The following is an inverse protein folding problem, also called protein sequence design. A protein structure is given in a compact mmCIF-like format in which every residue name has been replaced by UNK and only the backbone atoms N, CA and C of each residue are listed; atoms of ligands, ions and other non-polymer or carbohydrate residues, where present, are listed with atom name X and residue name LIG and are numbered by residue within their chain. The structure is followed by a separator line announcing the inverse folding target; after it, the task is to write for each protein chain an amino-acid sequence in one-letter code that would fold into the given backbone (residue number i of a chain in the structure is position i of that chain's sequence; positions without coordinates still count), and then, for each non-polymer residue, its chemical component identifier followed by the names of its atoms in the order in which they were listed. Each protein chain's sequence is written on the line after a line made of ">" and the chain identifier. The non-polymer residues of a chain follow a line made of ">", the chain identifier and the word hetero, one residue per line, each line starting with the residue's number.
data_IF_419680446184
#
_entry.id   IF_419680446184
#
_cell.length_a   1.000
_cell.length_b   1.000
_cell.length_c   1.000
_cell.angle_alpha   90.00
_cell.angle_beta   90.00
_cell.angle_gamma   90.00
#
_symmetry.space_group_name_H-M   'P 1'
#
loop_
_entity.id
_entity.type
_entity.pdbx_description
1 polymer ?
#
# COMPACT_ATOMS: atom_id res chain seq x y z
N UNK A 1 -17.37 -15.98 24.90
CA UNK A 1 -16.38 -14.43 24.63
C UNK A 1 -16.76 -13.72 25.43
N UNK A 2 -16.19 -12.76 26.26
CA UNK A 2 -16.75 -11.74 26.80
C UNK A 2 -16.91 -10.56 25.85
N UNK A 3 -17.57 -8.86 26.39
CA UNK A 3 -17.94 -8.10 24.85
C UNK A 3 -16.76 -7.48 24.80
N UNK A 4 -15.71 -7.33 25.49
CA UNK A 4 -14.44 -6.49 25.44
C UNK A 4 -13.60 -7.47 24.53
N UNK A 5 -13.51 -8.82 24.29
CA UNK A 5 -12.86 -9.24 23.80
C UNK A 5 -13.24 -9.44 22.49
N UNK A 6 -14.79 -9.50 22.23
CA UNK A 6 -15.53 -9.49 20.67
C UNK A 6 -15.01 -8.14 20.32
N UNK A 7 -15.43 -6.70 20.86
CA UNK A 7 -14.77 -5.49 20.18
C UNK A 7 -13.68 -5.57 19.71
N UNK A 8 -12.46 -6.48 20.62
CA UNK A 8 -11.03 -5.95 20.38
C UNK A 8 -11.21 -7.21 18.86
N UNK A 9 -11.52 -8.13 18.66
CA UNK A 9 -11.76 -9.54 18.02
C UNK A 9 -12.30 -8.87 16.09
N UNK A 10 -13.60 -8.11 16.15
CA UNK A 10 -14.19 -7.44 15.25
C UNK A 10 -13.34 -6.42 14.56
N UNK A 11 -12.28 -5.65 15.81
CA UNK A 11 -11.18 -4.65 14.84
C UNK A 11 -9.98 -4.94 14.58
N UNK A 12 -9.78 -5.94 14.99
CA UNK A 12 -8.66 -6.89 14.51
C UNK A 12 -8.85 -7.62 12.92
N UNK A 13 -9.92 -7.68 12.92
CA UNK A 13 -10.39 -8.32 11.35
C UNK A 13 -10.79 -7.58 10.53
N UNK A 14 -11.35 -6.26 11.21
CA UNK A 14 -11.84 -5.16 10.70
C UNK A 14 -10.26 -4.19 9.71
N UNK A 15 -9.41 -4.35 10.54
CA UNK A 15 -8.24 -3.86 10.19
C UNK A 15 -7.24 -5.31 9.38
N UNK A 16 -7.63 -6.38 9.45
CA UNK A 16 -7.27 -7.01 8.52
C UNK A 16 -7.94 -6.69 6.56
N UNK A 17 -9.51 -6.78 6.82
CA UNK A 17 -10.16 -6.87 5.57
C UNK A 17 -10.19 -5.14 5.25
N UNK A 18 -9.81 -4.20 5.88
CA UNK A 18 -9.76 -2.94 5.24
C UNK A 18 -8.63 -2.58 4.78
N UNK A 19 -7.80 -3.37 5.22
CA UNK A 19 -6.06 -3.42 4.31
C UNK A 19 -6.15 -4.06 3.51
N UNK A 20 -6.81 -5.16 3.48
CA UNK A 20 -6.86 -6.19 2.31
C UNK A 20 -7.83 -5.67 1.10
N UNK A 21 -8.95 -4.72 1.20
CA UNK A 21 -9.83 -3.87 0.28
C UNK A 21 -8.26 -3.17 -0.44
N UNK A 22 -8.06 -2.13 0.65
CA UNK A 22 -6.73 -1.08 0.11
C UNK A 22 -5.60 -1.70 -0.86
N UNK A 23 -5.19 -3.15 -0.63
CA UNK A 23 -4.70 -3.78 -0.97
C UNK A 23 -4.71 -4.18 -2.31
N UNK A 24 -6.08 -4.72 -2.77
CA UNK A 24 -6.43 -5.12 -3.92
C UNK A 24 -7.03 -3.62 -4.89
N UNK A 25 -7.08 -3.05 -4.08
CA UNK A 25 -7.61 -1.40 -5.02
C UNK A 25 -6.31 -0.30 -5.27
N UNK A 26 -5.14 -0.92 -4.67
CA UNK A 26 -3.46 -0.38 -5.31
C UNK A 26 -3.12 -1.01 -6.16
N UNK A 27 -3.17 -2.67 -6.70
CA UNK A 27 -2.72 -3.25 -7.34
C UNK A 27 -4.19 -3.31 -8.53
N UNK A 28 -5.49 -2.65 -8.72
CA UNK A 28 -6.15 -2.26 -9.61
C UNK A 28 -5.87 -0.75 -9.83
N UNK A 29 -5.40 0.16 -9.25
CA UNK A 29 -4.69 1.33 -9.66
C UNK A 29 -3.51 1.21 -10.26
N UNK A 30 -2.45 0.81 -10.01
CA UNK A 30 -0.90 0.75 -10.15
C UNK A 30 -1.08 -0.05 -11.78
N UNK A 31 -1.99 -1.35 -12.03
CA UNK A 31 -2.76 -2.17 -13.55
C UNK A 31 -2.94 -1.13 -14.29
N UNK A 32 -3.96 -0.17 -13.78
CA UNK A 32 -4.71 0.79 -14.69
C UNK A 32 -4.15 2.37 -14.87
N UNK A 33 -3.26 2.72 -14.34
CA UNK A 33 -2.97 3.95 -14.46
C UNK A 33 -1.43 3.96 -14.70
N UNK A 34 -0.52 2.69 -14.54
CA UNK A 34 1.13 2.66 -14.87
C UNK A 34 0.87 2.89 -16.37
N UNK A 35 0.06 2.71 -17.42
CA UNK A 35 0.44 2.99 -18.31
C UNK A 35 0.19 4.23 -19.33
N UNK A 36 -0.35 4.60 -18.22
CA UNK A 36 -0.74 6.61 -18.93
C UNK A 36 0.73 7.60 -18.32
N UNK A 37 1.14 6.71 -16.96
CA UNK A 37 2.24 7.26 -16.16
C UNK A 37 3.31 6.95 -17.62
N UNK A 38 3.78 5.77 -17.49
CA UNK A 38 4.88 5.85 -18.39
C UNK A 38 4.90 6.41 -19.99
N UNK A 39 3.65 6.50 -20.09
CA UNK A 39 3.39 6.96 -21.54
C UNK A 39 3.92 8.53 -21.28
N UNK A 40 3.09 8.73 -20.36
CA UNK A 40 3.58 10.63 -20.12
C UNK A 40 4.90 10.79 -19.56
N UNK A 41 6.20 10.50 -18.50
CA UNK A 41 7.06 10.29 -18.68
C UNK A 41 7.97 10.44 -19.57
N UNK A 42 7.60 8.92 -20.44
CA UNK A 42 8.00 9.40 -21.63
C UNK A 42 8.29 10.45 -23.07
N UNK A 43 6.89 10.66 -23.07
CA UNK A 43 7.13 11.94 -23.64
C UNK A 43 7.23 13.39 -23.19
N UNK A 44 7.52 13.71 -21.69
CA UNK A 44 8.06 14.57 -20.88
C UNK A 44 9.81 14.50 -21.48
N UNK A 45 10.19 13.33 -21.05
CA UNK A 45 11.90 13.17 -21.50
C UNK A 45 11.99 13.41 -22.78
N UNK A 46 11.03 12.87 -23.64
CA UNK A 46 11.15 13.03 -25.17
C UNK A 46 11.50 14.51 -25.65
N UNK A 47 10.63 15.32 -24.93
CA UNK A 47 10.49 16.91 -25.14
C UNK A 47 11.91 17.35 -24.48
N UNK A 48 12.27 16.93 -23.03
CA UNK A 48 13.31 17.63 -22.78
C UNK A 48 14.58 16.79 -23.43
N UNK A 49 14.61 16.18 -24.18
CA UNK A 49 15.71 16.03 -24.42
C UNK A 49 16.04 16.82 -25.92
N UNK A 50 15.76 17.64 -26.23
CA UNK A 50 15.60 18.61 -27.12
C UNK A 50 15.96 19.77 -26.64
N UNK A 51 16.39 19.69 -25.55
CA UNK A 51 16.63 20.95 -24.66
C UNK A 51 18.23 20.60 -23.95
N UNK A 52 17.87 19.12 -23.79
CA UNK A 52 19.30 18.89 -22.85
C UNK A 52 20.08 17.43 -23.64
N UNK A 53 21.30 18.06 -23.79
CA UNK A 53 22.43 16.83 -24.93
C UNK A 53 22.83 15.62 -23.62
N UNK A 54 22.83 15.88 -22.65
CA UNK A 54 23.01 14.61 -21.38
C UNK A 54 21.71 13.51 -21.15
N UNK A 55 20.36 14.18 -22.13
CA UNK A 55 19.54 13.31 -22.02
C UNK A 55 19.10 12.60 -23.36
N UNK A 56 19.99 12.87 -23.72
CA UNK A 56 19.98 11.93 -25.68
C UNK A 56 21.17 11.10 -25.44
N UNK A 57 21.54 10.75 -24.37
CA UNK A 57 22.71 9.43 -24.60
C UNK A 57 22.05 7.98 -24.21
N UNK A 58 22.99 7.32 -23.82
CA UNK A 58 22.76 5.55 -23.11
C UNK A 58 21.77 5.83 -22.06
N UNK A 59 22.11 7.05 -20.69
CA UNK A 59 20.89 7.07 -19.83
C UNK A 59 19.63 6.70 -20.50
N UNK A 60 19.04 7.37 -21.47
CA UNK A 60 17.71 7.91 -22.09
C UNK A 60 17.31 6.18 -22.82
N UNK A 61 18.24 5.91 -23.46
CA UNK A 61 17.98 4.09 -23.82
C UNK A 61 17.49 3.20 -22.83
N UNK A 62 18.73 3.43 -21.55
CA UNK A 62 18.95 2.21 -20.25
C UNK A 62 17.19 2.65 -19.54
N UNK A 63 17.00 3.86 -19.34
CA UNK A 63 15.71 4.56 -18.80
C UNK A 63 14.79 3.76 -19.24
N UNK A 64 14.43 4.22 -20.50
CA UNK A 64 13.32 3.32 -21.42
C UNK A 64 13.19 1.78 -21.68
N UNK A 65 14.43 1.44 -21.47
CA UNK A 65 14.41 -0.12 -21.21
C UNK A 65 14.07 -0.65 -19.78
N UNK A 66 14.18 -0.21 -18.74
CA UNK A 66 13.29 -0.13 -17.60
C UNK A 66 12.14 0.42 -17.88
N UNK A 67 11.64 1.36 -18.20
CA UNK A 67 10.13 1.49 -18.63
C UNK A 67 9.13 0.66 -19.33
N UNK A 68 9.88 -0.03 -20.38
CA UNK A 68 9.33 -1.24 -21.01
C UNK A 68 8.88 -2.31 -20.58
N UNK A 69 10.57 -2.49 -19.37
CA UNK A 69 10.55 -3.55 -18.80
C UNK A 69 9.33 -4.04 -17.52
N UNK A 70 9.11 -2.60 -16.57
CA UNK A 70 7.48 -1.95 -15.87
C UNK A 70 6.35 -2.55 -16.23
N UNK A 71 6.23 -1.81 -17.75
CA UNK A 71 5.16 -1.94 -18.62
C UNK A 71 4.95 -3.10 -18.79
N UNK A 72 5.83 -4.43 -19.44
CA UNK A 72 5.43 -5.81 -19.36
C UNK A 72 5.68 -6.39 -18.15
N UNK A 73 5.93 -6.18 -16.41
CA UNK A 73 5.63 -6.61 -15.96
C UNK A 73 3.85 -6.24 -15.67
N UNK A 74 3.74 -4.95 -15.32
CA UNK A 74 2.28 -4.07 -15.15
C UNK A 74 1.31 -5.11 -16.02
N UNK A 75 1.04 -5.55 -17.45
CA UNK A 75 0.51 -6.10 -18.44
C UNK A 75 0.22 -7.26 -18.09
N UNK A 76 1.15 -7.86 -17.62
CA UNK A 76 1.13 -9.40 -16.68
C UNK A 76 -0.22 -9.69 -15.79
N UNK A 77 -0.82 -8.39 -15.04
CA UNK A 77 -1.58 -8.08 -14.36
C UNK A 77 -3.71 -7.75 -15.15
N UNK A 78 -3.44 -7.22 -16.12
CA UNK A 78 -4.44 -6.72 -16.74
C UNK A 78 -5.56 -7.75 -16.89
N UNK A 79 -5.29 -8.62 -17.26
CA UNK A 79 -6.24 -9.97 -17.50
C UNK A 79 -7.19 -10.12 -16.13
N UNK A 80 -6.27 -9.61 -14.92
CA UNK A 80 -7.35 -9.83 -13.79
C UNK A 80 -7.14 -8.28 -12.71
N UNK A 81 -6.87 -7.47 -13.70
CA UNK A 81 -7.44 -6.39 -13.38
C UNK A 81 -8.64 -6.11 -12.47
N UNK A 82 -9.73 -6.26 -13.49
CA UNK A 82 -11.68 -6.22 -12.50
C UNK A 82 -11.19 -7.29 -11.36
N UNK A 83 -10.76 -8.32 -11.11
CA UNK A 83 -10.95 -9.19 -9.97
C UNK A 83 -10.25 -8.38 -8.50
N UNK A 84 -9.33 -7.34 -8.78
CA UNK A 84 -9.05 -6.87 -8.09
C UNK A 84 -9.87 -5.83 -7.51
N UNK A 85 -10.92 -5.10 -8.53
CA UNK A 85 -11.67 -3.97 -8.27
C UNK A 85 -13.25 -4.64 -7.04
N UNK A 86 -13.12 -5.81 -8.05
CA UNK A 86 -14.64 -6.65 -7.76
C UNK A 86 -13.95 -7.29 -6.12
N UNK A 87 -12.70 -7.90 -5.88
CA UNK A 87 -12.06 -7.88 -4.21
C UNK A 87 -12.67 -6.84 -3.63
N UNK A 88 -11.62 -5.51 -4.04
CA UNK A 88 -11.81 -4.36 -3.18
C UNK A 88 -13.09 -4.25 -2.82
N UNK A 89 -14.06 -4.10 -4.07
CA UNK A 89 -15.58 -3.69 -3.52
C UNK A 89 -16.18 -4.81 -2.36
N UNK A 90 -15.99 -5.91 -2.61
CA UNK A 90 -16.47 -6.73 -1.57
C UNK A 90 -15.49 -6.48 -0.07
N UNK A 91 -14.45 -6.60 0.43
CA UNK A 91 -14.02 -6.14 1.05
C UNK A 91 -14.02 -5.21 1.92
N UNK A 92 -14.62 -3.84 1.16
CA UNK A 92 -15.05 -2.89 1.80
C UNK A 92 -16.35 -2.89 2.15
N UNK A 93 -17.33 -3.50 1.35
CA UNK A 93 -18.73 -4.20 2.54
C UNK A 93 -18.49 -4.44 3.33
N UNK A 94 -17.78 -5.59 3.04
CA UNK A 94 -17.38 -6.05 4.42
C UNK A 94 -16.71 -5.52 5.87
N UNK A 95 -16.08 -4.37 5.77
CA UNK A 95 -15.40 -3.51 6.55
C UNK A 95 -16.55 -2.91 6.64
N UNK A 96 -17.69 -2.01 6.40
CA UNK A 96 -18.65 -1.60 6.57
C UNK A 96 -19.45 -2.45 7.58
N UNK A 97 -19.59 -3.59 7.54
CA UNK A 97 -20.55 -4.43 8.06
C UNK A 97 -19.88 -4.57 9.48
N UNK A 98 -18.87 -4.58 9.60
CA UNK A 98 -18.08 -4.92 10.43
C UNK A 98 -17.90 -4.11 11.33
N UNK A 99 -17.78 -2.54 11.05
CA UNK A 99 -18.02 -1.56 11.76
C UNK A 99 -19.35 -1.14 12.38
N UNK A 100 -20.27 -1.44 11.81
CA UNK A 100 -21.69 -1.58 12.19
C UNK A 100 -21.82 -2.47 13.04
N UNK A 101 -21.43 -3.57 12.90
CA UNK A 101 -21.39 -4.52 14.41
C UNK A 101 -20.47 -4.30 15.48
N UNK A 102 -19.31 -4.18 15.26
CA UNK A 102 -18.43 -2.88 16.32
C UNK A 102 -19.76 -2.07 17.11
N UNK A 103 -20.22 -0.97 16.45
CA UNK A 103 -20.92 0.03 17.04
C UNK A 103 -22.17 -0.85 17.68
N UNK A 104 -23.02 -1.72 17.15
CA UNK A 104 -23.79 -2.78 17.46
C UNK A 104 -23.45 -3.15 19.36
N UNK A 105 -22.13 -3.77 18.98
CA UNK A 105 -21.77 -4.62 20.62
C UNK A 105 -21.08 -3.63 21.42
N UNK A 106 -21.11 -2.56 20.75
CA UNK A 106 -20.34 -1.25 21.32
C UNK A 106 -21.90 -0.72 22.42
N UNK A 107 -22.90 -0.71 21.90
CA UNK A 107 -24.12 -0.37 22.44
C UNK A 107 -24.34 -1.29 23.64
N UNK A 108 -24.19 -3.02 23.84
CA UNK A 108 -24.78 -3.44 24.60
C UNK A 108 -23.73 -3.19 25.77
N UNK A 109 -24.56 -3.78 26.95
CA UNK A 109 -24.43 -4.13 28.16
C UNK A 109 -23.32 -5.48 28.31
N UNK A 110 -22.89 -5.73 29.00
CA UNK A 110 -22.24 -7.02 29.55
C UNK A 110 -22.45 -8.05 29.95
N UNK A 111 -24.35 -7.60 30.30
CA UNK A 111 -25.30 -8.73 30.87
C UNK A 111 -25.69 -9.08 29.39
N UNK A 112 -25.79 -8.44 28.09
CA UNK A 112 -26.47 -8.91 26.98
C UNK A 112 -26.39 -10.01 26.45
N UNK A 113 -26.81 -11.11 25.63
CA UNK A 113 -26.56 -11.90 25.21
C UNK A 113 -25.62 -11.32 23.55
N UNK A 114 -24.63 -12.11 23.39
CA UNK A 114 -23.77 -11.43 21.98
C UNK A 114 -23.87 -12.46 20.93
N UNK A 115 -24.96 -13.94 21.02
CA UNK A 115 -24.77 -15.30 20.49
C UNK A 115 -25.14 -15.09 19.32
N UNK A 116 -26.05 -13.88 19.26
CA UNK A 116 -26.64 -13.64 17.63
C UNK A 116 -25.46 -12.44 16.64
N UNK A 117 -24.85 -11.74 17.36
CA UNK A 117 -24.09 -10.90 16.92
C UNK A 117 -22.47 -11.48 16.55
N UNK A 118 -21.74 -12.63 17.30
CA UNK A 118 -21.21 -13.72 17.40
C UNK A 118 -21.12 -14.11 16.21
N UNK A 119 -22.60 -14.65 15.69
CA UNK A 119 -22.84 -15.39 14.73
C UNK A 119 -22.61 -15.16 13.14
N UNK A 120 -23.35 -13.34 13.21
CA UNK A 120 -23.01 -12.42 12.05
C UNK A 120 -21.17 -12.39 12.12
N UNK A 121 -20.18 -12.48 13.09
CA UNK A 121 -19.18 -11.99 12.46
C UNK A 121 -18.35 -12.96 12.34
N UNK A 122 -18.93 -14.72 12.81
CA UNK A 122 -18.63 -15.27 11.99
C UNK A 122 -18.56 -15.63 10.68
N UNK A 123 -19.88 -15.46 10.33
CA UNK A 123 -20.62 -15.37 8.66
C UNK A 123 -19.45 -14.09 8.02
N UNK A 124 -19.19 -13.05 8.42
CA UNK A 124 -18.29 -11.97 8.05
C UNK A 124 -17.13 -12.32 7.60
N UNK A 125 -16.38 -12.70 8.72
CA UNK A 125 -15.00 -13.13 9.07
C UNK A 125 -14.96 -14.87 7.46
N UNK A 126 -15.55 -15.38 7.18
CA UNK A 126 -16.09 -16.54 6.69
C UNK A 126 -15.95 -16.29 4.90
N UNK A 127 -16.36 -14.90 4.73
CA UNK A 127 -16.98 -14.58 3.57
C UNK A 127 -15.73 -13.70 3.64
N UNK A 128 -14.62 -12.91 4.14
CA UNK A 128 -13.51 -12.47 4.06
C UNK A 128 -12.39 -13.46 3.70
N UNK A 129 -12.48 -14.50 4.00
CA UNK A 129 -11.73 -15.69 3.68
C UNK A 129 -11.72 -15.95 2.22
N UNK A 130 -12.90 -16.23 1.96
CA UNK A 130 -13.33 -16.53 0.24
C UNK A 130 -13.20 -15.27 -1.09
N UNK A 131 -12.79 -14.21 -0.50
CA UNK A 131 -12.70 -12.98 -1.27
C UNK A 131 -11.36 -12.62 -1.85
N UNK A 132 -10.11 -13.38 -1.00
CA UNK A 132 -8.97 -13.22 -1.20
C UNK A 132 -8.45 -13.41 -2.31
N UNK A 133 -7.83 -12.11 -3.02
CA UNK A 133 -6.50 -12.79 -4.69
C UNK A 133 -5.20 -12.80 -3.89
N UNK A 134 -4.55 -13.97 -4.10
CA UNK A 134 -3.33 -14.53 -3.34
C UNK A 134 -1.81 -13.68 -4.17
N UNK A 135 -2.14 -12.94 -5.44
CA UNK A 135 -1.07 -12.60 -6.61
C UNK A 135 -1.76 -11.38 -6.66
N UNK A 136 -0.67 -10.36 -5.96
CA UNK A 136 -0.97 -9.00 -6.07
C UNK A 136 0.56 -8.12 -6.84
N UNK A 137 0.51 -7.30 -7.15
CA UNK A 137 1.52 -6.29 -8.13
C UNK A 137 2.19 -6.13 -7.11
N UNK A 138 3.29 -5.77 -7.66
CA UNK A 138 4.96 -5.47 -6.62
C UNK A 138 4.56 -3.77 -6.27
N UNK A 139 4.70 -3.25 -5.03
CA UNK A 139 4.47 -1.73 -4.69
C UNK A 139 3.26 -1.91 -3.80
N UNK A 140 1.79 -2.34 -4.21
CA UNK A 140 0.47 -2.71 -4.32
C UNK A 140 0.68 -2.36 -2.28
N UNK A 141 1.70 -3.02 -1.51
CA UNK A 141 1.24 -2.83 -0.02
C UNK A 141 1.83 -1.40 0.39
N UNK A 142 2.88 -1.23 -0.23
CA UNK A 142 3.15 0.58 0.06
C UNK A 142 2.03 1.50 -0.68
N UNK A 143 1.53 0.83 -1.22
CA UNK A 143 -0.18 1.77 -2.17
C UNK A 143 -1.22 2.03 -1.24
N UNK A 144 -1.01 0.56 -0.05
CA UNK A 144 -2.39 0.03 0.10
C UNK A 144 -2.21 1.18 1.85
N UNK A 145 -0.85 0.82 2.22
CA UNK A 145 -0.53 1.52 3.32
C UNK A 145 -0.45 3.09 3.52
N UNK A 146 -0.55 3.65 2.46
CA UNK A 146 -1.05 5.54 2.18
C UNK A 146 -2.12 5.11 1.95
N UNK A 147 -3.05 4.51 1.49
CA UNK A 147 -4.59 4.49 1.22
C UNK A 147 -5.33 4.23 2.48
N UNK A 148 -5.22 3.25 3.08
CA UNK A 148 -5.28 2.89 4.64
C UNK A 148 -5.27 3.79 5.79
N UNK A 149 -3.87 4.37 5.79
CA UNK A 149 -3.51 5.45 7.02
C UNK A 149 -3.83 6.76 6.90
N UNK A 150 -3.41 6.87 5.34
CA UNK A 150 -3.28 8.22 4.99
C UNK A 150 -5.37 8.98 4.69
N UNK A 151 -5.75 8.07 3.91
CA UNK A 151 -6.67 8.19 3.23
C UNK A 151 -8.36 7.84 3.62
N UNK A 152 -8.52 6.64 4.23
CA UNK A 152 -9.37 5.82 4.88
C UNK A 152 -9.67 6.40 6.20
N UNK A 153 -10.94 6.19 6.77
CA UNK A 153 -11.38 6.14 8.12
C UNK A 153 -11.07 5.28 9.04
N UNK A 154 -9.75 5.06 10.05
CA UNK A 154 -9.31 4.24 10.61
C UNK A 154 -10.18 4.12 11.84
N UNK A 155 -10.41 5.20 12.93
CA UNK A 155 -11.09 5.65 14.01
C UNK A 155 -11.26 4.48 14.81
N UNK A 156 -12.91 4.02 14.25
CA UNK A 156 -13.32 2.91 15.03
C UNK A 156 -12.46 1.69 15.32
N UNK A 157 -11.69 1.27 14.45
CA UNK A 157 -10.51 0.56 14.74
C UNK A 157 -8.82 0.87 15.54
N UNK A 158 -9.03 1.91 15.26
CA UNK A 158 -7.68 2.55 16.14
C UNK A 158 -8.03 2.45 17.30
N UNK A 159 -9.45 2.85 17.90
CA UNK A 159 -10.15 2.57 18.93
C UNK A 159 -9.38 1.29 19.63
N UNK A 160 -9.46 0.71 19.11
CA UNK A 160 -8.70 -0.81 19.91
C UNK A 160 -7.52 -1.14 19.96
N UNK A 161 -6.57 -1.00 18.79
CA UNK A 161 -5.52 -1.66 18.54
C UNK A 161 -4.57 -0.01 18.58
N UNK A 162 -5.12 1.14 19.13
CA UNK A 162 -4.12 2.51 19.20
C UNK A 162 -2.73 2.40 18.83
N UNK A 163 -2.95 2.18 17.06
CA UNK A 163 -1.73 2.77 15.92
C UNK A 163 -1.15 3.70 16.63
N UNK A 164 0.32 3.49 16.56
CA UNK A 164 1.12 4.50 17.08
C UNK A 164 1.90 5.09 15.26
N UNK A 165 2.29 6.19 15.51
CA UNK A 165 2.99 7.06 14.58
C UNK A 165 4.06 5.99 13.66
N UNK A 166 5.00 5.83 14.48
CA UNK A 166 6.49 5.38 13.83
C UNK A 166 6.59 3.96 13.73
N UNK A 167 5.26 3.29 14.35
CA UNK A 167 5.61 1.84 14.09
C UNK A 167 4.36 1.29 13.32
N UNK A 168 2.82 1.85 13.22
CA UNK A 168 2.22 1.50 12.38
C UNK A 168 1.72 2.51 11.43
N UNK A 169 1.96 3.31 11.07
CA UNK A 169 1.36 4.69 10.32
C UNK A 169 2.65 4.85 8.94
N UNK A 170 3.48 4.52 9.32
CA UNK A 170 4.94 4.57 8.51
C UNK A 170 5.69 3.32 8.14
N UNK A 171 5.09 2.69 6.79
CA UNK A 171 6.16 1.34 6.44
C UNK A 171 7.64 1.03 6.54
N UNK A 172 7.63 -0.29 7.20
CA UNK A 172 9.21 -0.06 7.81
C UNK A 172 10.31 -0.29 6.61
N UNK A 173 9.80 -0.38 5.63
CA UNK A 173 10.60 -0.26 4.01
C UNK A 173 10.90 1.23 4.00
N UNK A 174 10.31 2.32 4.28
CA UNK A 174 10.66 3.69 4.21
C UNK A 174 11.35 4.21 5.02
N UNK A 175 11.89 3.63 6.39
CA UNK A 175 13.22 3.67 7.59
C UNK A 175 14.06 2.64 6.63
N UNK A 176 13.96 1.71 6.04
CA UNK A 176 15.04 1.12 5.37
C UNK A 176 15.37 1.82 3.80
N UNK A 177 14.65 2.42 3.57
CA UNK A 177 15.24 3.56 2.24
C UNK A 177 15.26 4.11 3.01
N UNK A 178 15.20 5.58 3.85
CA UNK A 178 15.73 6.70 4.43
C UNK A 178 17.41 6.15 4.96
N UNK A 179 17.31 5.34 5.91
CA UNK A 179 18.59 4.40 5.75
C UNK A 179 19.89 4.51 4.61
N UNK A 180 18.78 3.71 3.87
CA UNK A 180 20.18 3.70 2.24
C UNK A 180 20.66 4.73 1.60
N UNK A 181 19.55 5.85 1.83
CA UNK A 181 19.65 7.29 0.63
C UNK A 181 20.83 7.82 1.92
N UNK A 182 20.80 7.91 3.24
CA UNK A 182 21.93 8.43 4.19
C UNK A 182 23.10 7.97 4.08
N UNK A 183 23.47 6.57 3.92
CA UNK A 183 24.65 5.64 3.80
C UNK A 183 25.02 6.20 2.44
N UNK A 184 24.48 6.48 1.26
CA UNK A 184 24.56 6.47 -0.02
C UNK A 184 24.96 8.11 -0.26
N UNK A 185 24.43 8.44 0.55
CA UNK A 185 24.88 10.28 0.59
C UNK A 185 26.06 10.44 1.38
N UNK A 186 26.38 9.72 2.20
CA UNK A 186 27.58 9.98 2.77
C UNK A 186 28.76 9.14 1.90
N UNK A 187 28.66 8.03 1.61
CA UNK A 187 29.43 7.31 0.67
C UNK A 187 30.14 8.87 -0.48
N UNK A 188 28.57 9.16 -0.59
CA UNK A 188 29.10 10.01 -1.77
C UNK A 188 29.46 11.53 -1.57
N UNK A 189 29.64 11.84 -0.62
CA UNK A 189 30.74 12.95 0.10
C UNK A 189 32.04 12.77 0.46
N UNK A 190 31.84 11.50 1.24
CA UNK A 190 33.60 11.39 1.39
C UNK A 190 33.97 10.81 0.03
N UNK A 191 33.58 10.25 -0.86
CA UNK A 191 33.83 9.95 -2.35
C UNK A 191 34.66 11.39 -3.24
N UNK A 192 33.76 12.68 -2.70
CA UNK A 192 34.06 13.60 -3.58
C UNK A 192 35.02 14.26 -2.90
N UNK A 193 35.09 14.43 -1.21
CA UNK A 193 36.25 14.39 -0.22
C UNK A 193 37.93 13.99 -0.86
N UNK A 194 37.23 12.98 -1.14
CA UNK A 194 38.77 12.11 -1.47
C UNK A 194 39.46 12.32 -2.60
N UNK A 195 38.46 12.41 -3.64
CA UNK A 195 38.77 13.34 -5.61
C UNK A 195 39.33 14.38 -5.44
N UNK A 196 38.67 15.57 -4.44
CA UNK A 196 39.15 16.82 -4.22
C UNK A 196 40.80 16.71 -3.51
N UNK A 197 40.72 15.70 -2.57
CA UNK A 197 42.28 16.14 -1.94
C UNK A 197 43.55 15.46 -2.45
N UNK A 198 42.85 14.58 -3.91
CA UNK A 198 44.06 14.06 -4.69
C UNK A 198 44.32 14.85 -6.29
N UNK A 199 43.43 15.96 -6.30
CA UNK A 199 43.32 16.93 -7.14
C UNK A 199 44.12 17.89 -6.93
N UNK A 200 44.15 18.86 -5.38
CA UNK A 200 45.41 19.25 -4.94
C UNK A 200 46.58 18.98 -4.59
N UNK A 201 46.90 17.87 -4.88
CA UNK A 201 48.25 17.23 -4.71
C UNK A 201 48.86 16.80 -5.59
N UNK A 202 48.44 16.80 -6.90
CA UNK A 202 48.63 17.12 -8.15
C UNK A 202 48.99 18.26 -9.25
#
# INVERSE_FOLDING_TARGET
>A
MNRSDFLKCIAETGYNVGFGAKKHFATYDLVEKSPGWISFISIAFGIYSLAFKELSTNFLSASFTVLGVVGLYVSMYDAKKSDYEKAGVELTKIYNQLRALYYSVQSKSDSDDLTNLISEYQQLESQYYSVGLSKQILFSDWYAHYKFFWQHQIEWVDEQKKFRFFRDKVPLSFYVFLVVVIVMTICFIYKANLSACFAVLF
#
